data_IF_529205042402
#
_entry.id   IF_529205042402
#
_cell.length_a   1.000
_cell.length_b   1.000
_cell.length_c   1.000
_cell.angle_alpha   90.00
_cell.angle_beta   90.00
_cell.angle_gamma   90.00
#
_symmetry.space_group_name_H-M   'P 1'
#
loop_
_entity.id
_entity.type
_entity.pdbx_description
1 polymer ?
#
# COMPACT_ATOMS: atom_id res chain seq x y z
N UNK A 1 11.50 0.24 9.74
CA UNK A 1 11.23 -0.58 8.93
C UNK A 1 11.92 -1.13 7.79
N UNK A 2 12.82 -1.77 8.22
CA UNK A 2 14.37 -1.40 7.15
C UNK A 2 14.59 -3.31 6.23
N UNK A 3 13.38 -4.45 6.25
CA UNK A 3 13.30 -5.52 5.62
C UNK A 3 12.65 -5.33 4.82
N UNK A 4 13.34 -5.84 3.63
CA UNK A 4 11.74 -5.65 2.15
C UNK A 4 10.49 -6.48 2.29
N UNK A 5 9.41 -7.00 2.02
CA UNK A 5 8.94 -7.14 2.13
C UNK A 5 8.05 -7.72 0.94
N UNK A 6 7.76 -8.90 1.14
CA UNK A 6 6.48 -9.14 -0.29
C UNK A 6 5.02 -8.67 -0.16
N UNK A 7 3.86 -7.95 -0.09
CA UNK A 7 3.23 -7.78 -0.25
C UNK A 7 2.17 -9.03 -0.43
N UNK A 8 2.34 -9.24 -2.11
CA UNK A 8 1.69 -9.68 -3.16
C UNK A 8 2.53 -10.58 -4.32
N UNK A 9 2.54 -11.78 -4.46
CA UNK A 9 3.27 -12.46 -5.59
C UNK A 9 2.08 -13.60 -6.36
N UNK A 10 1.95 -13.11 -7.57
CA UNK A 10 1.16 -13.46 -8.66
C UNK A 10 1.42 -13.87 -10.10
N UNK A 11 0.98 -14.95 -10.24
CA UNK A 11 1.21 -15.28 -12.07
C UNK A 11 0.39 -14.86 -12.49
N UNK A 12 0.25 -13.82 -13.85
CA UNK A 12 -0.73 -13.46 -14.61
C UNK A 12 -1.23 -14.75 -15.30
N UNK A 13 -2.60 -14.94 -15.35
CA UNK A 13 -3.79 -16.25 -16.47
C UNK A 13 -3.23 -16.20 -17.21
N UNK A 14 -2.90 -17.04 -18.19
CA UNK A 14 -2.62 -16.88 -19.62
C UNK A 14 -1.36 -15.80 -20.69
N UNK A 15 -0.77 -15.63 -19.11
CA UNK A 15 1.18 -15.02 -19.86
C UNK A 15 1.38 -15.92 -18.72
N UNK A 16 2.78 -15.59 -19.55
CA UNK A 16 3.91 -15.77 -18.46
C UNK A 16 4.87 -14.75 -17.96
N UNK A 17 3.88 -14.24 -17.33
CA UNK A 17 3.86 -12.99 -16.68
C UNK A 17 4.14 -13.07 -14.92
N UNK A 18 4.80 -12.52 -14.19
CA UNK A 18 4.70 -11.94 -12.68
C UNK A 18 3.92 -11.06 -12.64
N UNK A 19 2.95 -10.90 -11.69
CA UNK A 19 3.13 -9.72 -10.64
C UNK A 19 3.09 -9.55 -9.25
N UNK A 20 4.11 -8.48 -9.01
CA UNK A 20 5.06 -8.24 -7.40
C UNK A 20 4.51 -7.00 -6.79
N UNK A 21 3.63 -6.86 -5.59
CA UNK A 21 3.80 -5.63 -4.72
C UNK A 21 5.03 -6.11 -3.73
N UNK A 22 6.06 -5.13 -3.79
CA UNK A 22 6.68 -4.64 -3.17
C UNK A 22 7.11 -3.76 -2.02
N UNK A 23 7.43 -4.01 -0.95
CA UNK A 23 8.03 -3.20 0.11
C UNK A 23 9.52 -3.04 0.06
N UNK A 24 10.62 -2.13 -0.41
CA UNK A 24 11.61 -2.07 -0.35
C UNK A 24 12.28 -0.76 -0.28
N UNK A 25 13.62 -0.80 0.87
CA UNK A 25 13.90 0.43 0.90
C UNK A 25 14.79 1.25 -0.48
N UNK A 26 14.97 2.48 -0.59
CA UNK A 26 15.45 3.09 -2.06
C UNK A 26 16.68 2.54 -2.36
N UNK A 27 17.50 2.49 -1.17
CA UNK A 27 18.76 1.21 -1.68
C UNK A 27 18.61 -0.02 -2.08
N UNK A 28 17.84 -0.65 -1.83
CA UNK A 28 17.92 -2.02 -2.05
C UNK A 28 16.48 -1.81 -3.08
N UNK A 29 16.10 -1.39 -3.33
CA UNK A 29 15.32 -0.76 -4.57
C UNK A 29 16.33 -0.52 -6.07
N UNK A 30 17.29 -0.20 -5.97
CA UNK A 30 18.18 0.09 -7.03
C UNK A 30 18.59 -1.04 -7.24
N UNK A 31 19.30 -1.79 -6.19
CA UNK A 31 20.27 -3.26 -6.56
C UNK A 31 19.25 -4.14 -7.13
N UNK A 32 17.69 -4.30 -6.85
CA UNK A 32 16.64 -5.41 -7.19
C UNK A 32 16.20 -4.82 -9.07
N UNK A 33 16.81 -3.65 -9.43
CA UNK A 33 15.81 -2.71 -10.52
C UNK A 33 17.55 -3.25 -11.63
N UNK A 34 18.70 -3.27 -10.95
CA UNK A 34 19.63 -3.85 -11.52
C UNK A 34 20.09 -5.38 -11.99
N UNK A 35 19.51 -5.96 -10.85
CA UNK A 35 19.47 -7.48 -11.03
C UNK A 35 18.34 -7.94 -12.03
N UNK A 36 17.12 -7.15 -12.00
CA UNK A 36 16.16 -7.34 -13.01
C UNK A 36 16.86 -6.97 -14.43
N UNK A 37 18.00 -5.98 -14.70
CA UNK A 37 18.18 -6.19 -16.10
C UNK A 37 19.00 -6.80 -16.36
N UNK A 38 20.32 -7.55 -15.41
CA UNK A 38 20.80 -8.58 -15.49
C UNK A 38 20.03 -9.66 -16.30
N UNK A 39 19.06 -10.06 -15.46
CA UNK A 39 17.95 -10.83 -15.85
C UNK A 39 17.52 -10.95 -17.78
N UNK A 40 17.29 -9.54 -17.81
CA UNK A 40 16.65 -9.26 -19.40
C UNK A 40 17.95 -9.51 -19.75
N UNK A 41 19.37 -9.01 -19.91
CA UNK A 41 20.47 -8.97 -21.07
C UNK A 41 20.52 -10.62 -20.88
N UNK A 42 20.87 -11.03 -19.16
CA UNK A 42 21.02 -13.09 -19.51
C UNK A 42 20.07 -13.88 -20.32
N UNK A 43 18.50 -12.69 -21.02
CA UNK A 43 17.90 -13.43 -21.50
C UNK A 43 16.52 -14.59 -20.83
N UNK A 44 16.80 -14.34 -19.81
CA UNK A 44 15.71 -15.00 -18.41
C UNK A 44 14.48 -14.65 -18.25
N UNK A 45 14.53 -12.97 -18.47
CA UNK A 45 13.54 -12.09 -18.31
C UNK A 45 13.53 -11.34 -19.64
N UNK A 46 12.08 -11.23 -20.03
CA UNK A 46 11.92 -10.74 -21.40
C UNK A 46 11.95 -8.79 -21.08
N UNK A 47 11.49 -8.68 -20.54
CA UNK A 47 11.15 -7.31 -19.84
C UNK A 47 10.61 -7.19 -18.88
N UNK A 48 10.58 -5.72 -18.01
CA UNK A 48 10.07 -5.79 -16.33
C UNK A 48 8.85 -4.18 -16.59
N UNK A 49 8.35 -3.86 -15.39
CA UNK A 49 7.75 -2.70 -15.34
C UNK A 49 7.44 -2.56 -14.42
N UNK A 50 7.52 -1.45 -13.23
CA UNK A 50 7.78 -1.00 -12.25
C UNK A 50 6.67 0.31 -11.80
N UNK A 51 5.99 0.37 -11.21
CA UNK A 51 5.59 2.05 -10.16
C UNK A 51 5.88 1.93 -8.90
N UNK A 52 6.11 3.37 -8.23
CA UNK A 52 5.80 3.22 -7.34
C UNK A 52 4.93 3.85 -6.86
N UNK A 53 4.50 3.07 -5.47
CA UNK A 53 3.14 3.67 -4.77
C UNK A 53 3.54 4.86 -3.83
N UNK A 54 3.13 5.84 -4.03
CA UNK A 54 3.14 6.95 -2.65
C UNK A 54 2.26 6.22 -1.51
N UNK A 55 2.99 5.88 -0.90
CA UNK A 55 1.79 5.17 0.62
C UNK A 55 1.13 6.89 1.56
N UNK A 56 1.62 7.73 1.23
CA UNK A 56 0.80 9.24 1.72
C UNK A 56 -0.51 9.24 0.80
N UNK A 57 -0.41 9.26 -0.51
CA UNK A 57 -1.58 9.21 -1.23
C UNK A 57 -2.52 8.19 -0.96
N UNK A 58 -1.87 6.51 -0.92
CA UNK A 58 -2.65 5.83 -0.95
C UNK A 58 -3.02 4.84 0.91
N UNK A 59 -2.70 5.55 1.61
CA UNK A 59 -2.95 5.42 3.04
C UNK A 59 -4.34 6.56 3.18
N UNK A 60 -4.66 7.68 2.28
CA UNK A 60 -6.06 8.76 2.26
C UNK A 60 -7.35 7.01 2.24
N UNK A 61 -7.63 7.16 3.61
CA UNK A 61 -8.73 6.29 3.32
C UNK A 61 -10.17 6.14 2.49
N UNK A 62 -9.75 6.20 1.66
CA UNK A 62 -11.25 5.88 0.68
C UNK A 62 -12.13 5.82 1.68
N UNK A 63 -13.65 6.43 1.79
CA UNK A 63 -14.93 5.81 2.47
C UNK A 63 -14.65 4.25 2.37
N UNK A 64 -14.56 3.60 3.73
CA UNK A 64 -14.41 2.34 4.07
C UNK A 64 -15.59 1.61 2.65
N UNK A 65 -15.16 0.40 2.26
CA UNK A 65 -15.70 -0.37 1.24
C UNK A 65 -17.60 -0.77 1.68
N UNK A 66 -17.13 -0.68 3.16
CA UNK A 66 -18.80 -0.79 3.34
C UNK A 66 -19.61 0.22 3.00
N UNK A 67 -19.75 1.49 3.20
CA UNK A 67 -20.56 2.52 2.53
C UNK A 67 -20.91 2.69 1.01
N UNK A 68 -20.06 2.05 0.06
CA UNK A 68 -20.70 1.44 -1.20
C UNK A 68 -21.59 0.84 -1.22
N UNK A 69 -22.85 1.33 -1.81
CA UNK A 69 -24.19 0.82 -1.67
C UNK A 69 -24.69 1.43 -3.07
N UNK A 70 -24.71 0.36 -3.93
CA UNK A 70 -25.84 0.54 -5.63
C UNK A 70 -25.07 1.43 -6.24
N UNK A 71 -23.60 1.48 -6.18
CA UNK A 71 -23.37 2.11 -7.15
C UNK A 71 -22.90 4.07 -6.87
N UNK A 72 -22.55 4.20 -5.71
CA UNK A 72 -22.39 5.41 -5.25
C UNK A 72 -22.30 5.10 -3.72
N UNK A 73 -20.80 6.17 -3.34
CA UNK A 73 -20.06 6.15 -1.65
C UNK A 73 -21.86 6.75 -0.77
N UNK A 74 -22.24 6.17 -0.19
CA UNK A 74 -23.18 6.83 1.00
C UNK A 74 -22.23 7.39 2.66
N UNK A 75 -21.77 8.77 2.51
CA UNK A 75 -21.21 9.47 3.17
C UNK A 75 -21.71 10.04 4.35
N UNK A 76 -22.44 9.71 5.43
CA UNK A 76 -22.80 10.64 7.00
C UNK A 76 -22.30 11.43 7.36
N UNK A 77 -21.98 12.83 7.15
CA UNK A 77 -21.22 13.60 7.98
C UNK A 77 -21.09 13.68 9.17
N UNK A 78 -22.07 13.60 9.90
CA UNK A 78 -22.47 13.85 11.54
C UNK A 78 -21.82 12.50 12.17
N UNK A 79 -22.39 11.97 11.52
CA UNK A 79 -21.79 10.48 11.69
C UNK A 79 -20.77 10.23 11.99
N UNK A 80 -19.98 10.10 11.02
CA UNK A 80 -18.22 9.89 11.08
C UNK A 80 -18.06 11.44 11.67
N UNK A 81 -18.03 12.33 11.75
CA UNK A 81 -17.85 13.30 13.14
C UNK A 81 -17.85 13.09 14.56
N UNK A 82 -19.03 12.62 14.67
CA UNK A 82 -19.18 12.13 15.90
C UNK A 82 -18.68 10.57 16.39
N UNK A 83 -18.28 10.28 15.36
CA UNK A 83 -17.25 8.80 15.93
C UNK A 83 -15.41 8.88 15.96
N UNK A 84 -15.60 10.30 15.47
CA UNK A 84 -14.12 10.51 15.58
C UNK A 84 -13.90 11.43 16.93
N UNK A 85 -15.19 12.08 17.28
CA UNK A 85 -15.64 12.39 18.46
C UNK A 85 -15.02 11.61 19.87
N UNK A 86 -16.10 10.75 19.71
CA UNK A 86 -15.84 9.43 20.93
C UNK A 86 -14.85 8.78 20.58
N UNK A 87 -13.95 8.71 19.32
CA UNK A 87 -12.58 8.25 19.31
C UNK A 87 -11.65 8.71 19.74
N UNK A 88 -11.25 9.93 19.49
CA UNK A 88 -10.45 11.10 20.20
C UNK A 88 -10.67 11.18 21.25
N UNK A 89 -11.59 11.41 22.70
CA UNK A 89 -11.80 10.89 23.36
C UNK A 89 -11.90 9.73 24.71
N UNK A 90 -11.81 9.03 23.91
CA UNK A 90 -11.70 7.26 24.43
C UNK A 90 -9.88 7.33 24.35
N UNK A 91 -8.97 7.70 23.22
CA UNK A 91 -7.99 8.39 23.29
C UNK A 91 -7.06 9.39 24.05
N UNK A 92 -7.76 10.24 24.08
CA UNK A 92 -7.13 11.21 25.57
C UNK A 92 -6.47 10.79 27.00
N UNK A 93 -7.26 9.44 27.15
CA UNK A 93 -6.28 8.70 28.40
C UNK A 93 -5.08 8.09 27.81
N UNK A 94 -3.94 8.30 27.12
CA UNK A 94 -2.22 7.79 27.14
C UNK A 94 -1.62 9.58 27.02
N UNK A 95 -1.81 10.56 27.31
CA UNK A 95 -0.79 11.65 27.46
C UNK A 95 0.03 11.26 28.40
N UNK A 96 1.30 10.62 28.70
CA UNK A 96 2.16 10.46 29.66
C UNK A 96 2.18 11.82 29.95
N UNK A 97 1.91 12.33 31.85
CA UNK A 97 2.50 13.43 32.33
C UNK A 97 3.86 13.49 32.04
N UNK A 98 4.60 14.28 31.76
CA UNK A 98 5.80 14.59 31.73
C UNK A 98 6.36 15.48 32.99
N UNK A 99 6.66 15.12 33.93
CA UNK A 99 6.95 15.76 34.90
C UNK A 99 8.22 16.44 34.74
#
# INVERSE_FOLDING_TARGET
>A
MDKPFVYTLGKILKEDSLVANLYMPKYEFRKFIDALSRLVQAGSLQSYLYVIQDLDKTVRQTISYEYFEKGSWIYEHDKHIQRLVDLAERNELKRPVVA
#
